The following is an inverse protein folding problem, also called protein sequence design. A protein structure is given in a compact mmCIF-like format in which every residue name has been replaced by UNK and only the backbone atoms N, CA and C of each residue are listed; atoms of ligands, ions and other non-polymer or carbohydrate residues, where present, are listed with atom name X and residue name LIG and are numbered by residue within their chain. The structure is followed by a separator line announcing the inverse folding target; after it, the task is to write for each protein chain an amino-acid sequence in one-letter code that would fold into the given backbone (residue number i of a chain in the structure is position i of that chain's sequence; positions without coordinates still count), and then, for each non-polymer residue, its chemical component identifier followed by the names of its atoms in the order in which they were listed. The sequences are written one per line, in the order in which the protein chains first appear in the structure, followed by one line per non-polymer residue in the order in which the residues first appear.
data_IF_130296885853
#
_entry.id   IF_130296885853
#
_cell.length_a   1.000
_cell.length_b   1.000
_cell.length_c   1.000
_cell.angle_alpha   90.00
_cell.angle_beta   90.00
_cell.angle_gamma   90.00
#
_symmetry.space_group_name_H-M   'P 1'
#
loop_
_entity.id
_entity.type
_entity.pdbx_description
1 polymer ?
#
# COMPACT_ATOMS: atom_id res chain seq x y z
N UNK A 1 14.84 -15.10 17.49
CA UNK A 1 14.35 -14.10 18.28
C UNK A 1 13.33 -13.63 19.05
N UNK A 2 12.55 -13.84 20.08
CA UNK A 2 11.14 -13.47 20.16
C UNK A 2 11.29 -12.32 21.59
N UNK A 3 10.37 -11.44 21.43
CA UNK A 3 10.30 -10.27 22.11
C UNK A 3 8.76 -9.65 22.99
N UNK A 4 8.41 -9.57 24.28
CA UNK A 4 6.67 -9.85 24.46
C UNK A 4 6.31 -8.65 24.77
N UNK A 5 5.34 -7.93 23.73
CA UNK A 5 5.29 -6.44 23.96
C UNK A 5 3.35 -6.55 24.76
N UNK A 6 3.30 -5.72 25.70
CA UNK A 6 2.19 -5.39 26.16
C UNK A 6 1.40 -4.74 25.62
N UNK A 7 0.17 -5.57 25.67
CA UNK A 7 -1.40 -5.20 25.08
C UNK A 7 -2.41 -5.13 25.98
N UNK A 8 -3.57 -4.47 25.40
CA UNK A 8 -4.76 -4.43 26.66
C UNK A 8 -5.39 -6.13 26.18
N UNK A 9 -6.01 -6.56 27.20
CA UNK A 9 -6.73 -7.71 27.64
C UNK A 9 -7.54 -8.24 26.33
N UNK A 10 -8.41 -6.84 25.69
CA UNK A 10 -9.33 -7.17 24.63
C UNK A 10 -8.71 -7.03 23.12
N UNK A 11 -7.45 -6.59 23.32
CA UNK A 11 -6.42 -6.77 22.32
C UNK A 11 -6.12 -7.83 22.04
N UNK A 12 -5.29 -8.88 22.94
CA UNK A 12 -5.06 -10.15 23.25
C UNK A 12 -6.26 -11.69 22.51
N UNK A 13 -7.51 -10.39 23.38
CA UNK A 13 -8.28 -11.86 23.19
C UNK A 13 -8.81 -11.60 21.25
N UNK A 14 -9.15 -10.22 20.83
CA UNK A 14 -9.35 -10.34 19.23
C UNK A 14 -7.97 -10.90 18.64
N UNK A 15 -6.76 -11.05 18.86
CA UNK A 15 -5.68 -11.65 17.91
C UNK A 15 -5.91 -13.49 18.43
N UNK A 16 -6.44 -13.70 19.48
CA UNK A 16 -6.87 -14.77 19.81
C UNK A 16 -7.51 -15.57 19.00
N UNK A 17 -8.53 -14.08 18.80
CA UNK A 17 -9.85 -14.83 18.07
C UNK A 17 -9.71 -15.02 16.15
N UNK A 18 -8.91 -14.22 16.10
CA UNK A 18 -8.25 -14.19 14.98
C UNK A 18 -7.24 -15.21 14.15
N UNK A 19 -6.64 -15.45 15.39
CA UNK A 19 -5.95 -16.69 15.17
C UNK A 19 -6.85 -18.02 14.95
N UNK A 20 -8.05 -18.40 15.89
CA UNK A 20 -9.03 -19.34 15.93
C UNK A 20 -9.35 -19.48 14.60
N UNK A 21 -9.71 -18.27 13.85
CA UNK A 21 -10.68 -18.56 12.86
C UNK A 21 -9.81 -18.22 11.04
N UNK A 22 -8.69 -17.85 11.38
CA UNK A 22 -7.77 -17.91 10.02
C UNK A 22 -6.54 -19.42 10.31
N UNK A 23 -6.23 -19.63 11.35
CA UNK A 23 -5.48 -20.66 11.75
C UNK A 23 -4.04 -20.40 11.92
N UNK A 24 -4.03 -19.01 12.10
CA UNK A 24 -2.61 -18.82 11.41
C UNK A 24 -2.64 -18.46 13.34
N UNK A 25 -0.79 -18.20 13.45
CA UNK A 25 -0.05 -17.61 15.01
C UNK A 25 -0.29 -16.31 15.35
N UNK A 26 -1.08 -16.01 16.73
CA UNK A 26 -0.97 -14.70 17.08
C UNK A 26 0.45 -14.07 16.61
N UNK A 27 1.66 -14.38 16.42
CA UNK A 27 2.86 -13.69 16.26
C UNK A 27 3.07 -13.34 14.52
N UNK A 28 2.19 -14.20 13.75
CA UNK A 28 2.30 -14.03 12.12
C UNK A 28 0.94 -13.50 12.19
N UNK A 29 -0.22 -13.03 12.61
CA UNK A 29 -1.17 -12.02 12.67
C UNK A 29 -0.62 -10.65 13.10
N UNK A 30 -0.06 -10.59 14.39
CA UNK A 30 1.02 -9.33 14.50
C UNK A 30 1.87 -8.91 13.70
N UNK A 31 2.28 -9.64 13.10
CA UNK A 31 3.88 -9.14 12.26
C UNK A 31 2.89 -8.87 10.74
N UNK A 32 2.24 -9.53 10.28
CA UNK A 32 1.46 -8.98 9.38
C UNK A 32 0.61 -7.97 9.41
N UNK A 33 -0.26 -7.61 10.64
CA UNK A 33 -0.56 -6.77 10.78
C UNK A 33 0.09 -5.53 10.57
N UNK A 34 1.61 -5.35 11.27
CA UNK A 34 2.54 -4.61 11.39
C UNK A 34 2.56 -3.53 9.96
N UNK A 35 3.25 -5.03 9.24
CA UNK A 35 3.73 -4.95 7.67
C UNK A 35 2.60 -3.90 6.83
N UNK A 36 0.96 -4.44 7.31
CA UNK A 36 -0.03 -3.85 6.71
C UNK A 36 -0.01 -2.07 7.01
N UNK A 37 0.07 -1.65 8.24
CA UNK A 37 0.18 -0.76 8.80
C UNK A 37 1.43 0.33 8.34
N UNK A 38 2.76 -0.42 8.52
CA UNK A 38 3.87 0.66 7.79
C UNK A 38 3.48 0.73 5.64
N UNK A 39 3.04 -0.40 5.02
CA UNK A 39 2.31 0.15 3.89
C UNK A 39 1.74 0.85 3.48
N UNK A 40 0.48 1.28 4.54
CA UNK A 40 -0.42 2.32 4.49
C UNK A 40 0.25 3.69 4.95
N UNK A 41 1.33 3.59 5.92
CA UNK A 41 2.09 4.90 6.42
C UNK A 41 2.84 5.28 4.90
N UNK A 42 3.28 4.78 4.87
CA UNK A 42 4.09 4.46 3.16
C UNK A 42 3.28 5.14 2.06
N UNK A 43 2.54 4.71 1.84
CA UNK A 43 1.27 5.39 0.47
C UNK A 43 0.80 6.09 1.07
N UNK A 44 -0.17 6.81 2.26
CA UNK A 44 -0.66 7.97 2.66
C UNK A 44 0.40 8.99 2.48
N UNK A 45 1.55 9.10 3.44
CA UNK A 45 2.60 9.64 2.29
C UNK A 45 3.27 10.14 1.18
N UNK A 46 3.15 9.07 0.31
CA UNK A 46 3.64 9.09 -0.98
C UNK A 46 2.76 9.70 -1.68
N UNK A 47 0.97 9.21 -1.53
CA UNK A 47 0.03 9.87 -2.09
C UNK A 47 0.14 11.43 -1.70
N UNK A 48 0.19 11.69 -0.70
CA UNK A 48 0.30 13.57 -0.18
C UNK A 48 1.47 14.04 -0.76
N UNK A 49 2.77 13.63 -1.00
CA UNK A 49 3.82 14.66 -1.46
C UNK A 49 3.79 14.57 -3.45
N UNK A 50 2.91 13.48 -3.64
CA UNK A 50 2.55 13.25 -5.06
C UNK A 50 1.54 13.98 -5.80
N UNK A 51 0.26 14.55 -4.60
CA UNK A 51 -0.72 15.33 -4.64
C UNK A 51 -0.33 16.50 -4.62
N UNK A 52 1.17 17.31 -3.76
CA UNK A 52 1.61 18.61 -3.75
C UNK A 52 2.55 18.87 -4.58
N UNK A 53 2.93 17.41 -5.58
CA UNK A 53 4.05 17.72 -6.74
C UNK A 53 2.99 18.13 -8.05
N UNK A 54 1.65 17.38 -8.09
CA UNK A 54 0.73 17.54 -9.36
C UNK A 54 0.19 19.60 -9.24
N UNK A 55 0.05 19.85 -8.04
CA UNK A 55 0.37 21.18 -7.84
C UNK A 55 1.01 22.07 -8.52
N UNK A 56 2.53 21.39 -9.01
CA UNK A 56 3.43 22.55 -9.64
C UNK A 56 3.20 22.16 -11.10
N UNK A 57 2.44 23.19 -11.73
CA UNK A 57 2.21 22.57 -13.17
C UNK A 57 3.75 22.71 -14.12
N UNK A 58 5.03 23.21 -13.53
CA UNK A 58 6.22 22.94 -14.51
C UNK A 58 6.87 21.54 -13.79
N UNK A 59 6.67 21.51 -12.74
CA UNK A 59 7.07 20.00 -12.42
C UNK A 59 6.44 18.58 -12.73
N UNK A 60 5.08 19.00 -12.48
CA UNK A 60 4.02 18.05 -13.15
C UNK A 60 4.32 17.77 -14.78
N UNK A 61 4.79 18.77 -15.53
CA UNK A 61 4.66 18.77 -16.69
C UNK A 61 6.11 18.04 -17.12
N UNK A 62 6.95 18.25 -16.67
CA UNK A 62 7.81 17.25 -17.18
C UNK A 62 7.49 15.28 -16.37
N UNK A 63 7.20 15.09 -15.79
CA UNK A 63 6.35 14.41 -14.97
C UNK A 63 5.78 13.71 -16.03
N UNK A 64 4.91 14.26 -16.79
CA UNK A 64 4.24 14.13 -17.71
C UNK A 64 4.94 13.74 -19.11
N UNK A 65 6.20 14.54 -19.18
CA UNK A 65 6.77 13.93 -20.83
C UNK A 65 7.18 13.05 -20.12
N UNK A 66 7.81 12.62 -19.34
CA UNK A 66 8.46 11.59 -19.38
C UNK A 66 7.50 10.15 -19.58
N UNK A 67 6.33 10.00 -18.60
CA UNK A 67 5.64 9.24 -18.78
C UNK A 67 4.75 9.04 -19.96
N UNK A 68 4.78 9.96 -20.93
CA UNK A 68 4.27 9.84 -22.26
C UNK A 68 5.65 8.67 -23.34
N UNK A 69 6.85 9.30 -22.87
CA UNK A 69 7.78 9.00 -23.76
C UNK A 69 7.79 7.30 -23.11
N UNK A 70 7.64 6.82 -21.73
CA UNK A 70 7.84 5.34 -21.55
C UNK A 70 6.51 4.52 -21.74
N UNK A 71 5.61 5.11 -21.87
CA UNK A 71 4.24 4.60 -22.02
C UNK A 71 3.94 3.55 -23.21
N UNK A 72 5.10 4.23 -24.12
CA UNK A 72 5.41 3.54 -26.05
C UNK A 72 6.28 2.65 -25.37
N UNK A 73 7.08 1.71 -24.65
CA UNK A 73 7.60 1.05 -24.73
C UNK A 73 6.83 -0.25 -23.53
N UNK A 74 5.72 0.09 -22.85
CA UNK A 74 4.59 -0.90 -22.58
C UNK A 74 4.56 -1.88 -23.85
N UNK A 75 4.24 -3.36 -23.23
CA UNK A 75 3.72 -4.38 -24.11
C UNK A 75 2.31 -4.61 -24.29
N UNK A 76 1.63 -4.31 -25.34
CA UNK A 76 0.40 -4.33 -25.91
C UNK A 76 -0.73 -5.43 -25.03
N UNK A 77 0.21 -6.23 -24.59
CA UNK A 77 -0.78 -7.61 -23.52
C UNK A 77 -0.62 -6.70 -22.22
N UNK A 78 0.05 -5.50 -21.51
CA UNK A 78 -0.23 -5.31 -20.33
C UNK A 78 -1.31 -3.92 -19.85
N UNK A 79 -2.29 -4.54 -20.16
CA UNK A 79 -3.58 -3.68 -20.14
C UNK A 79 -3.64 -3.12 -18.29
N UNK A 80 -3.30 -1.46 -17.65
CA UNK A 80 -3.23 -1.05 -16.30
C UNK A 80 -4.77 -1.31 -16.30
N UNK A 81 -5.38 -2.02 -14.89
CA UNK A 81 -6.52 -2.12 -14.36
C UNK A 81 -6.93 -0.78 -14.37
N UNK A 82 -8.05 -0.36 -15.55
CA UNK A 82 -9.01 0.75 -15.19
C UNK A 82 -8.99 1.41 -16.60
N UNK A 83 -8.00 1.88 -17.45
CA UNK A 83 -8.19 2.15 -18.68
C UNK A 83 -9.34 0.99 -19.48
N UNK A 84 -9.97 0.54 -19.47
CA UNK A 84 -11.23 -0.28 -20.26
C UNK A 84 -12.21 0.43 -19.92
N UNK A 85 -12.17 1.63 -20.36
CA UNK A 85 -14.01 2.27 -20.57
C UNK A 85 -13.69 3.65 -20.93
N UNK A 86 -14.03 3.74 -23.04
CA UNK A 86 -13.93 4.82 -23.37
C UNK A 86 -13.42 4.60 -24.84
N UNK A 87 -15.00 4.34 -25.83
CA UNK A 87 -15.06 4.17 -27.25
C UNK A 87 -13.91 3.47 -27.92
#
# INVERSE_FOLDING_TARGET
MSTTVRVSDETHARLAALADETGQRIHTLVENAVATYEATVFWEAFHAEYDRLAEDPDQWSEIQAERTGEASTLPDQFTLPGQASGA
#
